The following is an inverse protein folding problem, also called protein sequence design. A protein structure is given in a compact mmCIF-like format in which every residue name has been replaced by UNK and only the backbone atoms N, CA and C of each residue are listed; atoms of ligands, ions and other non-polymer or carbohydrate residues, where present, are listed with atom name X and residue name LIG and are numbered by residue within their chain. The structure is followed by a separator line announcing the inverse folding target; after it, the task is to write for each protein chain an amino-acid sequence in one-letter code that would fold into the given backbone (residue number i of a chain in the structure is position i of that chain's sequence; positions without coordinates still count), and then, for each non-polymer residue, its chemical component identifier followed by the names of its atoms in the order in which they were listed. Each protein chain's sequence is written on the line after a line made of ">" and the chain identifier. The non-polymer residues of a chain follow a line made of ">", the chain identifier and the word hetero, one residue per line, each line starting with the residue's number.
data_IF_883376595926
#
_entry.id   IF_883376595926
#
_cell.length_a   1.000
_cell.length_b   1.000
_cell.length_c   1.000
_cell.angle_alpha   90.00
_cell.angle_beta   90.00
_cell.angle_gamma   90.00
#
_symmetry.space_group_name_H-M   'P 1'
#
loop_
_entity.id
_entity.type
_entity.pdbx_description
1 polymer ?
#
# COMPACT_ATOMS: atom_id res chain seq x y z
N UNK A 1 23.59 20.39 -18.10
CA UNK A 1 22.75 20.10 -19.52
C UNK A 1 22.49 19.36 -19.36
N UNK A 2 20.90 19.02 -19.45
CA UNK A 2 20.25 18.01 -19.69
C UNK A 2 20.47 16.95 -21.63
N UNK A 3 21.02 16.02 -21.39
CA UNK A 3 20.63 15.65 -22.78
C UNK A 3 19.53 15.48 -23.68
N UNK A 4 19.70 15.61 -25.21
CA UNK A 4 18.33 16.36 -25.62
C UNK A 4 17.70 14.94 -25.83
N UNK A 5 18.27 13.71 -25.77
CA UNK A 5 16.83 12.62 -25.67
C UNK A 5 16.11 12.25 -24.84
N UNK A 6 17.06 12.61 -23.50
CA UNK A 6 15.75 13.25 -22.08
C UNK A 6 14.85 14.18 -21.97
N UNK A 7 15.08 15.41 -22.88
CA UNK A 7 14.02 16.33 -23.34
C UNK A 7 12.88 16.29 -24.01
N UNK A 8 12.62 14.86 -25.03
CA UNK A 8 12.15 14.83 -26.19
C UNK A 8 11.11 13.75 -25.40
N UNK A 9 11.91 12.55 -24.72
CA UNK A 9 11.21 11.63 -24.08
C UNK A 9 10.51 12.19 -23.15
N UNK A 10 10.92 13.07 -22.37
CA UNK A 10 9.85 14.08 -21.13
C UNK A 10 8.79 14.67 -22.08
N UNK A 11 9.01 15.59 -23.23
CA UNK A 11 7.86 15.87 -23.71
C UNK A 11 6.96 14.99 -24.22
N UNK A 12 7.53 13.90 -24.91
CA UNK A 12 6.59 12.55 -25.71
C UNK A 12 5.60 12.06 -24.29
N UNK A 13 6.09 12.27 -23.08
CA UNK A 13 5.27 11.52 -21.96
C UNK A 13 4.43 12.45 -21.76
N UNK A 14 4.59 13.87 -21.55
CA UNK A 14 3.56 15.07 -21.29
C UNK A 14 2.71 14.85 -21.86
N UNK A 15 2.86 14.51 -23.44
CA UNK A 15 1.66 14.77 -24.41
C UNK A 15 0.81 13.81 -24.17
N UNK A 16 1.56 12.47 -23.65
CA UNK A 16 0.83 11.18 -23.89
C UNK A 16 -0.39 11.25 -22.36
N UNK A 17 0.35 11.98 -21.58
CA UNK A 17 -0.26 11.83 -20.50
C UNK A 17 -1.27 12.62 -20.32
N UNK A 18 -1.64 14.11 -21.48
CA UNK A 18 -2.61 14.90 -21.70
C UNK A 18 -3.64 14.03 -22.51
N UNK A 19 -3.10 13.10 -23.30
CA UNK A 19 -4.67 12.47 -23.73
C UNK A 19 -4.91 11.55 -23.46
N UNK A 20 -4.48 11.04 -22.55
CA UNK A 20 -4.95 9.96 -21.65
C UNK A 20 -5.81 10.44 -20.30
N UNK A 21 -5.56 11.67 -19.90
CA UNK A 21 -6.05 12.38 -18.87
C UNK A 21 -7.42 12.71 -19.73
N UNK A 22 -7.78 12.73 -21.28
CA UNK A 22 -8.86 13.42 -21.75
C UNK A 22 -10.07 12.08 -21.43
N UNK A 23 -9.72 11.09 -21.51
CA UNK A 23 -10.34 9.82 -21.46
C UNK A 23 -9.96 9.04 -20.08
N UNK A 24 -10.22 9.64 -18.39
CA UNK A 24 -9.68 8.83 -17.80
C UNK A 24 -9.52 7.24 -17.37
N UNK A 25 -11.03 7.06 -17.53
CA UNK A 25 -11.29 6.23 -17.18
C UNK A 25 -11.76 4.69 -18.50
N UNK A 26 -11.44 5.13 -19.66
CA UNK A 26 -11.17 3.98 -20.75
C UNK A 26 -10.41 2.81 -20.45
N UNK A 27 -11.01 1.70 -20.02
CA UNK A 27 -10.49 1.08 -20.04
C UNK A 27 -9.66 0.06 -20.96
N UNK A 28 -8.58 0.09 -20.73
CA UNK A 28 -6.82 -0.14 -21.29
C UNK A 28 -6.36 -1.98 -20.98
N UNK A 29 -6.27 -3.35 -20.91
CA UNK A 29 -5.50 -4.27 -21.09
C UNK A 29 -3.84 -3.55 -20.89
N UNK A 30 -3.29 -4.48 -20.03
CA UNK A 30 -1.57 -3.73 -19.94
C UNK A 30 -1.40 -5.25 -19.24
N UNK A 31 -0.24 -4.92 -19.93
CA UNK A 31 0.87 -6.19 -18.65
C UNK A 31 1.78 -5.22 -17.97
N UNK A 32 1.65 -5.54 -16.43
CA UNK A 32 2.60 -4.88 -15.86
C UNK A 32 3.62 -6.01 -14.66
N UNK A 33 4.60 -5.86 -14.57
CA UNK A 33 5.38 -6.97 -14.13
C UNK A 33 4.77 -8.28 -14.25
N UNK A 34 4.85 -8.63 -15.45
CA UNK A 34 4.34 -10.35 -15.50
C UNK A 34 2.86 -10.72 -15.48
N UNK A 35 1.81 -9.95 -15.14
CA UNK A 35 0.84 -9.96 -15.22
C UNK A 35 -0.60 -9.14 -15.77
N UNK A 36 -1.32 -9.46 -16.27
CA UNK A 36 -2.58 -8.95 -17.11
C UNK A 36 -2.99 -8.13 -16.63
N UNK A 37 -3.08 -6.89 -16.61
CA UNK A 37 -4.28 -5.83 -16.03
C UNK A 37 -5.12 -5.29 -16.87
N UNK A 38 -6.36 -4.89 -16.25
CA UNK A 38 -7.55 -4.01 -16.96
C UNK A 38 -7.15 -2.74 -16.39
N UNK A 39 -6.64 -1.85 -16.63
CA UNK A 39 -6.72 -0.19 -16.46
C UNK A 39 -7.41 0.76 -16.45
N UNK A 40 -7.90 1.89 -15.56
CA UNK A 40 -8.11 3.26 -16.78
C UNK A 40 -6.69 3.47 -17.43
N UNK A 41 -7.60 4.09 -18.46
CA UNK A 41 -6.24 4.82 -19.15
C UNK A 41 -5.05 5.81 -18.81
N UNK A 42 -5.50 6.75 -17.88
CA UNK A 42 -4.87 7.69 -17.21
C UNK A 42 -4.23 6.82 -15.82
N UNK A 43 -4.00 5.32 -16.07
CA UNK A 43 -3.18 5.06 -14.54
C UNK A 43 -1.91 5.05 -14.79
N UNK A 44 -1.02 5.47 -13.80
CA UNK A 44 0.64 5.59 -13.63
C UNK A 44 0.84 3.98 -13.96
N UNK A 45 0.72 3.09 -12.98
CA UNK A 45 0.91 1.95 -12.73
C UNK A 45 1.92 1.41 -13.69
N UNK A 46 1.76 1.32 -15.08
CA UNK A 46 2.84 1.13 -16.19
C UNK A 46 3.59 1.81 -16.59
N UNK A 47 3.51 2.98 -16.05
CA UNK A 47 4.63 4.36 -16.26
C UNK A 47 5.89 3.41 -14.83
N UNK A 48 5.23 3.70 -13.51
CA UNK A 48 6.12 3.47 -12.25
C UNK A 48 6.70 2.26 -12.83
N UNK A 49 6.14 1.00 -12.88
CA UNK A 49 6.95 -0.32 -13.58
C UNK A 49 8.47 -0.32 -14.91
N UNK A 50 7.73 0.77 -15.37
CA UNK A 50 9.01 1.11 -16.78
C UNK A 50 9.97 2.05 -16.06
N UNK A 51 9.70 2.73 -14.92
CA UNK A 51 11.17 3.60 -14.76
C UNK A 51 11.62 3.13 -13.52
N UNK A 52 11.18 2.03 -12.78
CA UNK A 52 11.52 1.06 -11.44
C UNK A 52 11.10 -0.05 -11.98
N UNK A 53 12.24 -1.16 -12.39
CA UNK A 53 12.46 -2.55 -12.33
C UNK A 53 11.60 -3.48 -10.90
N UNK A 54 12.07 -2.20 -9.59
CA UNK A 54 12.02 -3.17 -8.55
C UNK A 54 10.36 -2.63 -7.84
N UNK A 55 10.05 -1.57 -8.64
CA UNK A 55 8.46 -0.88 -8.27
C UNK A 55 7.70 -2.17 -7.45
N UNK A 56 7.10 -1.74 -6.05
CA UNK A 56 5.86 -3.24 -6.01
C UNK A 56 6.47 -4.49 -5.65
N UNK A 57 7.86 -4.75 -6.08
CA UNK A 57 8.72 -6.42 -6.18
C UNK A 57 9.35 -6.36 -4.78
N UNK A 58 9.07 -5.24 -3.80
CA UNK A 58 9.50 -5.64 -2.24
C UNK A 58 8.44 -6.44 -1.66
N UNK A 59 6.86 -6.39 -1.85
CA UNK A 59 6.07 -6.72 -1.66
C UNK A 59 5.48 -7.90 -1.84
N UNK A 60 5.75 -8.06 -3.09
CA UNK A 60 5.83 -9.64 -3.88
C UNK A 60 6.92 -10.56 -3.34
N UNK A 61 7.99 -10.08 -3.55
CA UNK A 61 8.83 -10.93 -2.79
C UNK A 61 8.56 -11.46 -1.10
N UNK A 62 8.42 -9.83 -0.44
CA UNK A 62 7.28 -10.54 0.72
C UNK A 62 6.94 -11.20 1.33
N UNK A 63 5.57 -11.57 0.06
CA UNK A 63 4.64 -12.05 0.11
C UNK A 63 5.12 -13.56 0.09
N UNK A 64 5.94 -13.79 -1.38
CA UNK A 64 6.54 -15.14 -1.54
C UNK A 64 7.41 -15.72 -0.22
N UNK A 65 8.28 -15.03 0.22
CA UNK A 65 8.66 -15.26 1.66
C UNK A 65 8.24 -15.65 2.90
N UNK A 66 6.85 -15.32 2.98
CA UNK A 66 5.60 -15.11 3.99
C UNK A 66 5.36 -16.71 4.15
N UNK A 67 4.88 -16.82 2.64
CA UNK A 67 3.73 -18.39 2.22
C UNK A 67 5.04 -19.26 2.34
N UNK A 68 6.28 -19.22 1.67
CA UNK A 68 7.26 -20.68 1.78
C UNK A 68 7.31 -20.90 3.59
N UNK A 69 7.22 -19.76 4.42
CA UNK A 69 7.32 -20.21 5.88
C UNK A 69 6.25 -20.80 6.30
N UNK A 70 4.96 -20.22 5.79
CA UNK A 70 3.77 -20.54 6.46
C UNK A 70 2.56 -20.54 5.06
N UNK A 71 2.56 -21.88 4.82
CA UNK A 71 1.33 -21.88 3.67
C UNK A 71 0.08 -21.96 4.22
N UNK A 72 -0.90 -21.84 3.77
CA UNK A 72 -1.40 -21.30 2.56
C UNK A 72 -1.29 -19.17 3.46
N UNK A 73 -0.82 -18.72 2.11
CA UNK A 73 -0.74 -16.94 2.87
C UNK A 73 -2.46 -16.17 2.89
N UNK A 74 -2.41 -15.82 3.91
CA UNK A 74 -3.62 -15.02 4.19
C UNK A 74 -3.42 -13.23 4.07
N UNK A 75 -3.90 -12.69 3.05
CA UNK A 75 -3.44 -11.00 2.63
C UNK A 75 -4.58 -10.27 3.36
N UNK A 76 -4.97 -8.97 3.70
CA UNK A 76 -5.31 -8.02 3.58
C UNK A 76 -4.87 -6.98 3.07
N UNK A 77 -5.62 -6.58 2.07
CA UNK A 77 -5.22 -5.42 1.20
C UNK A 77 -6.07 -3.98 0.89
N UNK A 78 -5.63 -2.91 1.54
CA UNK A 78 -6.18 -1.94 1.97
C UNK A 78 -5.80 -0.65 1.24
N UNK A 79 -6.54 -0.04 0.50
CA UNK A 79 -6.34 0.60 -0.47
C UNK A 79 -5.65 -0.15 -2.02
N UNK A 80 -6.96 -1.15 -2.64
CA UNK A 80 -6.37 -2.34 -3.68
C UNK A 80 -6.67 -1.16 -4.70
N UNK A 81 -7.25 -0.30 -5.08
CA UNK A 81 -7.54 0.28 -6.37
C UNK A 81 -7.43 -0.49 -7.35
N UNK A 82 -7.07 -1.06 -8.06
CA UNK A 82 -7.35 -1.84 -9.17
C UNK A 82 -7.01 -3.32 -9.09
N UNK A 83 -6.63 -3.45 -7.70
CA UNK A 83 -6.43 -4.93 -7.66
C UNK A 83 -4.64 -5.66 -8.34
N UNK A 84 -3.91 -4.40 -8.10
CA UNK A 84 -2.67 -5.03 -8.78
C UNK A 84 -1.82 -5.74 -7.72
N UNK A 85 -1.81 -5.15 -6.67
CA UNK A 85 -1.18 -5.97 -5.68
C UNK A 85 -1.76 -7.29 -5.34
N UNK A 86 -2.85 -7.83 -5.16
CA UNK A 86 -3.88 -8.57 -4.84
C UNK A 86 -3.14 -9.84 -6.46
N UNK A 87 -3.64 -9.39 -7.40
CA UNK A 87 -2.88 -10.59 -8.76
C UNK A 87 -1.70 -10.89 -8.98
N UNK A 88 -0.62 -9.20 -7.91
CA UNK A 88 0.98 -9.61 -8.28
C UNK A 88 1.32 -11.03 -7.28
N UNK A 89 0.88 -10.50 -5.76
CA UNK A 89 1.04 -11.36 -4.49
C UNK A 89 0.71 -13.30 -4.89
N UNK A 90 -1.11 -13.18 -5.68
CA UNK A 90 -1.59 -14.88 -5.90
C UNK A 90 -0.97 -15.05 -6.74
N UNK A 91 -0.20 -14.20 -7.73
CA UNK A 91 0.51 -15.00 -9.00
C UNK A 91 1.85 -15.77 -8.33
N UNK A 92 2.44 -15.25 -7.70
CA UNK A 92 3.95 -14.95 -6.62
C UNK A 92 3.31 -16.28 -5.63
N UNK A 93 2.34 -16.27 -5.13
CA UNK A 93 2.15 -17.22 -3.86
C UNK A 93 0.88 -17.68 -3.68
N UNK A 94 0.72 -18.80 -3.48
CA UNK A 94 -0.30 -19.50 -2.83
C UNK A 94 -1.06 -18.75 -1.89
N UNK A 95 -2.79 -18.40 -1.52
CA UNK A 95 -2.87 -17.81 -0.60
C UNK A 95 -4.69 -17.45 -1.05
N UNK A 96 -4.91 -16.67 0.02
CA UNK A 96 -5.89 -15.32 -0.57
C UNK A 96 -6.18 -14.24 0.17
N UNK A 97 -7.33 -13.40 -0.54
CA UNK A 97 -6.59 -11.87 -0.46
C UNK A 97 -7.93 -11.25 -0.13
N UNK A 98 -8.13 -10.30 1.03
CA UNK A 98 -9.25 -9.40 1.08
C UNK A 98 -8.62 -8.12 1.14
N UNK A 99 -9.11 -7.72 -0.34
CA UNK A 99 -9.06 -6.10 -0.83
C UNK A 99 -10.49 -5.33 -0.02
N UNK A 100 -9.95 -4.31 0.20
CA UNK A 100 -10.80 -2.85 0.65
C UNK A 100 -10.51 -1.71 -0.46
N UNK A 101 -11.48 -1.28 -0.96
CA UNK A 101 -11.58 0.08 -1.70
C UNK A 101 -12.56 0.74 -1.88
N UNK A 102 -12.72 2.17 -1.53
CA UNK A 102 -13.25 2.70 -1.20
C UNK A 102 -14.35 3.67 -2.73
N UNK A 103 -13.01 3.36 -3.48
CA UNK A 103 -12.95 4.57 -5.10
C UNK A 103 -13.85 3.67 -6.10
N UNK A 104 -15.37 3.92 -6.21
CA UNK A 104 -16.25 3.62 -7.41
C UNK A 104 -15.66 3.66 -8.23
N UNK A 105 -14.28 4.28 -8.57
CA UNK A 105 -14.63 4.25 -10.07
C UNK A 105 -13.39 3.07 -10.42
N UNK A 106 -12.64 3.06 -9.05
CA UNK A 106 -11.30 2.03 -9.31
C UNK A 106 -12.35 0.69 -8.49
N UNK A 107 -13.33 0.63 -8.17
CA UNK A 107 -13.90 -0.49 -7.95
C UNK A 107 -14.22 -1.53 -9.04
N UNK A 108 -15.15 -0.28 -10.25
CA UNK A 108 -15.08 -1.28 -11.30
C UNK A 108 -14.07 -2.16 -11.87
N UNK A 109 -12.70 -1.43 -11.64
CA UNK A 109 -11.09 -2.27 -12.69
C UNK A 109 -10.98 -3.65 -11.39
N UNK A 110 -10.77 -3.08 -10.26
CA UNK A 110 -11.00 -4.02 -9.02
C UNK A 110 -11.44 -5.19 -10.09
N UNK A 111 -12.84 -5.02 -9.62
CA UNK A 111 -13.63 -6.13 -10.21
C UNK A 111 -12.91 -6.65 -11.50
N UNK A 112 -12.75 -6.21 -12.50
CA UNK A 112 -12.77 -6.91 -13.86
C UNK A 112 -11.25 -7.56 -13.32
N UNK A 113 -10.55 -7.49 -12.83
CA UNK A 113 -9.31 -7.76 -12.49
C UNK A 113 -9.48 -9.08 -11.45
N UNK A 114 -10.19 -9.71 -10.41
CA UNK A 114 -10.19 -10.09 -9.23
C UNK A 114 -11.19 -11.08 -9.54
N UNK A 115 -12.62 -10.49 -9.63
CA UNK A 115 -13.80 -11.34 -9.51
C UNK A 115 -13.46 -12.79 -10.10
N UNK A 116 -12.92 -13.30 -11.01
CA UNK A 116 -12.74 -14.20 -11.55
C UNK A 116 -12.03 -15.53 -10.99
N UNK A 117 -11.08 -14.52 -9.65
CA UNK A 117 -10.04 -15.73 -8.84
C UNK A 117 -11.21 -16.11 -7.38
N UNK A 118 -11.44 -17.22 -7.15
CA UNK A 118 -12.20 -17.08 -6.13
C UNK A 118 -11.50 -17.18 -4.65
N UNK A 119 -10.41 -16.70 -4.69
CA UNK A 119 -8.79 -16.93 -3.66
C UNK A 119 -9.21 -15.32 -3.68
N UNK A 120 -9.91 -14.04 -4.02
CA UNK A 120 -10.09 -12.43 -3.84
C UNK A 120 -11.42 -12.52 -3.18
N UNK A 121 -11.62 -11.73 -1.99
CA UNK A 121 -12.85 -11.45 -1.82
C UNK A 121 -12.62 -9.44 -1.73
N UNK A 122 -13.29 -8.77 -2.28
CA UNK A 122 -13.76 -7.61 -1.72
C UNK A 122 -14.89 -6.85 -1.04
N UNK A 123 -14.14 -5.98 -0.28
CA UNK A 123 -14.81 -5.34 0.68
C UNK A 123 -15.54 -3.57 -0.17
N UNK A 124 -15.62 -3.18 -0.11
CA UNK A 124 -16.59 -1.76 -1.04
C UNK A 124 -16.88 -0.84 -0.07
N UNK A 125 -15.52 -0.55 0.29
CA UNK A 125 -16.46 0.34 1.44
C UNK A 125 -14.58 0.80 1.88
N UNK A 126 -14.58 2.32 2.88
CA UNK A 126 -13.29 3.09 3.44
C UNK A 126 -13.04 2.40 5.03
N UNK A 127 -11.95 2.10 4.46
CA UNK A 127 -11.53 1.67 5.99
C UNK A 127 -11.39 2.90 7.09
N UNK A 128 -11.79 2.54 8.60
CA UNK A 128 -11.58 3.58 9.37
C UNK A 128 -11.30 3.00 10.76
N UNK A 129 -10.43 4.06 11.21
CA UNK A 129 -10.04 3.61 13.08
C UNK A 129 -11.50 3.52 13.36
N UNK A 130 -12.93 4.49 13.63
CA UNK A 130 -13.66 4.38 14.27
C UNK A 130 -14.95 4.94 13.42
N UNK A 131 -16.09 3.75 13.60
CA UNK A 131 -17.27 3.92 12.81
C UNK A 131 -18.38 4.97 13.17
N UNK A 132 -18.91 5.82 11.73
CA UNK A 132 -19.62 6.74 12.16
C UNK A 132 -18.49 8.01 11.81
N UNK A 133 -17.41 8.18 11.63
CA UNK A 133 -16.51 9.34 10.84
C UNK A 133 -17.07 9.72 9.31
N UNK A 134 -18.07 10.97 9.28
CA UNK A 134 -19.30 10.70 8.26
C UNK A 134 -18.32 12.01 7.15
N UNK A 135 -18.71 11.66 6.08
CA UNK A 135 -18.49 12.24 4.44
C UNK A 135 -17.16 12.04 4.20
N UNK A 136 -16.65 11.47 3.42
CA UNK A 136 -15.34 11.53 2.68
C UNK A 136 -15.27 11.90 1.19
N UNK A 137 -14.80 12.85 0.47
CA UNK A 137 -14.94 13.11 -0.67
C UNK A 137 -13.74 12.36 -1.48
N UNK A 138 -13.57 11.72 -2.27
CA UNK A 138 -12.49 11.29 -3.28
C UNK A 138 -11.82 12.55 -3.90
N UNK A 139 -10.15 12.00 -3.85
CA UNK A 139 -9.72 13.31 -4.82
C UNK A 139 -8.80 12.27 -5.44
N UNK A 140 -8.80 12.24 -6.99
CA UNK A 140 -8.25 11.61 -7.60
C UNK A 140 -7.28 12.26 -8.39
N UNK A 141 -5.44 11.56 -8.38
CA UNK A 141 -4.69 12.46 -9.50
C UNK A 141 -3.38 10.61 -9.78
N UNK A 142 -3.66 10.92 -10.97
CA UNK A 142 -2.35 9.73 -11.62
C UNK A 142 -3.06 8.63 -11.69
N UNK A 143 -4.19 8.04 -10.64
CA UNK A 143 -3.94 6.24 -10.58
C UNK A 143 -4.15 6.33 -9.05
N UNK A 144 -4.28 7.26 -8.08
CA UNK A 144 -3.82 7.29 -6.56
C UNK A 144 -5.71 7.82 -6.16
N UNK A 145 -5.99 7.89 -5.30
CA UNK A 145 -7.35 8.02 -4.22
C UNK A 145 -6.83 8.78 -3.09
N UNK A 146 -7.09 9.90 -2.83
CA UNK A 146 -6.89 10.31 -1.40
C UNK A 146 -8.60 10.94 -1.06
N UNK A 147 -8.98 10.49 0.27
CA UNK A 147 -9.45 11.04 0.95
C UNK A 147 -9.97 12.77 1.83
N UNK A 148 -11.12 13.18 1.67
CA UNK A 148 -10.84 14.38 1.82
C UNK A 148 -11.82 14.63 2.37
N UNK A 149 -12.10 15.85 3.65
CA UNK A 149 -13.44 15.90 4.69
C UNK A 149 -14.40 16.60 3.26
N UNK A 150 -15.50 15.91 3.16
CA UNK A 150 -16.45 15.63 2.15
C UNK A 150 -17.84 16.37 2.95
N UNK A 151 -19.31 16.08 2.03
CA UNK A 151 -20.14 16.34 2.39
C UNK A 151 -21.00 15.31 2.66
N UNK A 152 -22.36 15.20 3.61
CA UNK A 152 -22.83 13.92 3.55
C UNK A 152 -23.19 13.27 2.30
N UNK A 153 -23.38 14.32 1.55
CA UNK A 153 -23.99 13.31 0.15
C UNK A 153 -22.86 12.81 -0.84
N UNK A 154 -22.10 12.78 -0.22
CA UNK A 154 -20.67 11.41 -1.17
C UNK A 154 -20.67 10.54 0.08
N UNK A 155 -21.33 10.55 1.22
CA UNK A 155 -21.00 9.11 1.80
C UNK A 155 -20.78 7.89 1.35
N UNK A 156 -19.72 7.19 1.66
CA UNK A 156 -19.46 6.14 1.13
C UNK A 156 -19.21 5.36 2.16
N UNK A 157 -19.41 3.91 2.07
CA UNK A 157 -19.72 2.89 3.37
C UNK A 157 -18.56 3.30 4.09
N UNK A 158 -18.62 3.02 5.59
CA UNK A 158 -17.06 3.07 6.37
C UNK A 158 -17.42 1.58 7.16
N UNK A 159 -16.02 1.19 7.49
CA UNK A 159 -15.69 -0.36 8.14
C UNK A 159 -14.82 -0.24 8.72
N UNK A 160 -14.55 -0.63 10.16
CA UNK A 160 -13.83 -0.58 11.45
C UNK A 160 -12.74 -2.08 10.84
N UNK A 161 -11.36 -1.51 11.36
CA UNK A 161 -10.80 -3.03 11.19
C UNK A 161 -11.45 -4.34 12.23
N UNK A 162 -12.11 -3.58 13.23
CA UNK A 162 -12.99 -4.89 14.02
C UNK A 162 -13.82 -5.40 13.55
N UNK A 163 -14.69 -4.34 12.89
CA UNK A 163 -16.35 -4.67 12.02
C UNK A 163 -15.35 -5.91 11.04
N UNK A 164 -14.35 -5.40 10.31
CA UNK A 164 -13.97 -6.01 9.14
C UNK A 164 -13.99 -7.59 9.21
N UNK A 165 -12.81 -7.84 10.35
CA UNK A 165 -12.69 -8.70 10.41
C UNK A 165 -13.78 -10.11 11.56
N UNK A 166 -14.60 -9.36 12.26
CA UNK A 166 -15.90 -9.75 12.53
C UNK A 166 -16.80 -10.52 11.37
N UNK A 167 -16.84 -9.70 10.09
CA UNK A 167 -17.35 -10.01 8.76
C UNK A 167 -17.01 -10.65 7.94
N UNK A 168 -15.62 -10.95 8.15
CA UNK A 168 -14.58 -11.68 6.98
C UNK A 168 -13.92 -12.70 7.71
N UNK A 169 -14.50 -13.75 8.62
CA UNK A 169 -13.89 -14.97 9.60
C UNK A 169 -12.85 -15.76 8.66
N UNK A 170 -12.89 -15.94 7.49
CA UNK A 170 -11.87 -16.79 6.65
C UNK A 170 -10.57 -15.81 6.48
N UNK A 171 -10.65 -14.40 7.18
CA UNK A 171 -9.09 -14.04 7.23
C UNK A 171 -8.79 -13.62 8.77
N UNK A 172 -9.65 -14.58 9.47
CA UNK A 172 -9.08 -14.47 11.21
C UNK A 172 -7.13 -14.91 11.07
N UNK A 173 -6.94 -16.03 10.55
CA UNK A 173 -5.57 -16.49 10.29
C UNK A 173 -4.50 -15.22 9.63
N UNK A 174 -4.82 -13.99 9.55
CA UNK A 174 -4.21 -12.99 8.46
C UNK A 174 -2.69 -12.95 8.91
N UNK A 175 -2.25 -12.93 7.79
CA UNK A 175 -0.17 -13.68 7.76
C UNK A 175 0.37 -12.42 7.34
N UNK A 176 -0.28 -11.89 6.11
CA UNK A 176 -0.02 -10.13 5.59
C UNK A 176 -1.13 -8.92 5.61
N UNK A 177 -0.78 -7.65 6.44
CA UNK A 177 -1.17 -6.58 5.60
C UNK A 177 -0.95 -6.10 4.84
N UNK A 178 -1.12 -5.07 3.29
CA UNK A 178 -0.71 -4.25 2.62
C UNK A 178 -1.88 -2.82 3.34
N UNK A 179 -1.22 -2.09 2.99
CA UNK A 179 -1.86 -0.60 3.29
C UNK A 179 -0.99 0.38 2.58
N UNK A 180 -1.79 0.99 1.62
CA UNK A 180 -1.54 2.05 0.81
C UNK A 180 -2.53 3.08 0.69
N UNK A 181 -3.03 3.70 1.60
CA UNK A 181 -3.79 5.21 1.42
C UNK A 181 -3.96 6.41 1.47
N UNK A 182 -2.80 7.04 0.65
CA UNK A 182 -2.06 8.15 0.53
C UNK A 182 -1.79 9.01 2.14
N UNK A 183 -1.40 8.34 3.27
CA UNK A 183 -1.10 8.69 4.26
C UNK A 183 -2.15 8.89 5.46
N UNK A 184 -3.09 8.10 5.55
CA UNK A 184 -3.47 7.69 6.79
C UNK A 184 -3.20 6.17 7.04
N UNK A 185 -2.42 5.61 6.68
CA UNK A 185 -1.64 4.54 6.87
C UNK A 185 -1.12 4.45 8.07
N UNK A 186 -0.76 5.50 9.14
CA UNK A 186 0.23 5.50 10.22
C UNK A 186 -1.41 4.99 11.96
N UNK A 187 -2.52 5.45 11.20
CA UNK A 187 -3.70 5.33 11.91
C UNK A 187 -4.20 3.91 11.66
N UNK A 188 -4.25 3.64 10.28
CA UNK A 188 -4.99 2.69 10.19
C UNK A 188 -4.70 1.42 10.31
N UNK A 189 -2.91 1.23 10.12
CA UNK A 189 -1.77 -0.19 10.37
C UNK A 189 -2.08 -0.40 12.01
N UNK A 190 -2.23 0.69 12.93
CA UNK A 190 -2.15 -0.13 14.41
C UNK A 190 -3.16 -0.51 14.67
N UNK A 191 -4.58 0.17 14.03
CA UNK A 191 -5.64 -0.11 14.55
C UNK A 191 -6.33 -1.94 14.12
N UNK A 192 -5.66 -1.72 12.61
CA UNK A 192 -5.97 -3.10 11.96
C UNK A 192 -4.52 -4.48 13.04
N UNK A 193 -3.46 -3.81 13.22
CA UNK A 193 -2.75 -4.75 14.24
C UNK A 193 -3.60 -5.19 15.68
N UNK A 194 -4.41 -3.76 16.16
CA UNK A 194 -5.26 -4.24 17.41
C UNK A 194 -6.23 -5.00 16.98
N UNK A 195 -6.44 -5.51 15.77
CA UNK A 195 -7.67 -5.87 15.51
C UNK A 195 -7.78 -7.70 15.48
N UNK A 196 -6.06 -7.66 14.59
CA UNK A 196 -5.73 -9.00 14.51
C UNK A 196 -4.60 -9.28 15.49
N UNK A 197 -4.73 -9.04 16.87
CA UNK A 197 -3.34 -8.66 17.59
C UNK A 197 -2.96 -10.94 18.31
N UNK A 198 -3.81 -11.62 18.08
CA UNK A 198 -4.17 -12.70 17.83
C UNK A 198 -3.33 -13.17 16.96
N UNK A 199 -2.86 -12.95 15.32
CA UNK A 199 -2.52 -13.42 14.16
C UNK A 199 -1.33 -12.79 14.17
N UNK A 200 -0.83 -11.47 14.30
CA UNK A 200 0.23 -10.61 14.44
C UNK A 200 0.37 -10.82 13.42
N UNK A 201 -0.01 -9.89 12.12
CA UNK A 201 0.39 -10.05 10.45
C UNK A 201 1.71 -9.18 10.48
N UNK A 202 2.48 -9.38 9.76
CA UNK A 202 2.77 -8.69 9.01
C UNK A 202 2.53 -7.51 8.67
N UNK A 203 3.24 -6.27 8.99
CA UNK A 203 2.64 -4.77 8.54
C UNK A 203 3.38 -4.24 7.07
N UNK A 204 2.81 -4.61 5.88
CA UNK A 204 3.63 -3.44 5.23
C UNK A 204 2.34 -2.33 4.57
N UNK A 205 3.68 -1.19 4.74
CA UNK A 205 2.58 -0.11 4.36
C UNK A 205 3.77 1.14 3.55
N UNK A 206 2.94 1.61 2.74
CA UNK A 206 3.28 2.81 2.67
C UNK A 206 3.94 4.15 3.65
N UNK A 207 5.09 4.50 4.25
CA UNK A 207 5.31 5.84 4.87
C UNK A 207 5.41 7.09 4.58
N UNK A 208 4.34 7.73 4.02
CA UNK A 208 4.58 8.88 3.68
C UNK A 208 4.74 10.26 4.58
N UNK A 209 5.55 10.67 5.18
CA UNK A 209 5.58 11.84 6.16
C UNK A 209 4.38 13.15 5.67
N UNK A 210 4.67 13.19 4.19
CA UNK A 210 4.21 14.46 3.79
C UNK A 210 2.83 14.41 3.48
N UNK A 211 2.40 13.17 3.32
CA UNK A 211 0.86 13.03 2.78
C UNK A 211 0.15 12.60 4.07
N UNK A 212 0.78 12.27 5.09
CA UNK A 212 0.37 12.30 6.75
C UNK A 212 0.32 13.57 7.04
N UNK A 213 0.94 14.90 6.97
CA UNK A 213 0.86 15.54 7.26
C UNK A 213 -0.11 15.90 6.88
N UNK A 214 -0.52 15.96 5.29
CA UNK A 214 -1.90 16.88 4.67
C UNK A 214 -2.86 16.27 4.69
N UNK A 215 -3.19 14.96 5.69
CA UNK A 215 -4.55 14.32 5.88
C UNK A 215 -4.50 14.91 7.70
N UNK A 216 -3.80 15.78 7.91
CA UNK A 216 -4.23 16.72 9.51
C UNK A 216 -3.13 15.41 10.82
N UNK A 217 -1.91 14.29 10.12
CA UNK A 217 -2.20 13.74 11.36
C UNK A 217 -0.39 13.61 11.45
N UNK A 218 -0.06 13.21 12.65
CA UNK A 218 1.36 13.06 13.01
C UNK A 218 1.92 11.50 12.64
N UNK A 219 3.09 12.37 11.13
CA UNK A 219 3.81 10.78 10.89
C UNK A 219 4.57 9.83 12.12
N UNK A 220 5.19 10.41 12.97
CA UNK A 220 6.12 10.18 14.22
C UNK A 220 5.14 8.73 15.04
N UNK A 221 3.69 9.04 14.90
CA UNK A 221 2.91 8.27 15.93
C UNK A 221 2.61 7.14 16.25
N UNK A 222 2.64 6.47 14.62
CA UNK A 222 3.17 5.13 14.44
C UNK A 222 3.26 4.41 15.02
N UNK A 223 4.95 4.77 15.27
CA UNK A 223 6.09 3.92 15.96
C UNK A 223 5.56 3.54 16.88
N UNK A 224 6.04 3.97 18.26
CA UNK A 224 5.45 4.41 19.51
C UNK A 224 4.34 3.38 19.64
N UNK A 225 3.08 3.34 18.90
CA UNK A 225 2.03 2.71 18.95
C UNK A 225 2.10 1.33 18.88
N UNK A 226 2.45 0.94 17.00
CA UNK A 226 3.66 -0.09 16.61
C UNK A 226 4.14 -0.93 17.70
N UNK A 227 4.99 -0.01 18.52
CA UNK A 227 5.94 -0.57 19.57
C UNK A 227 5.41 -1.15 21.13
N UNK A 228 4.28 -0.47 21.16
CA UNK A 228 3.35 -1.07 22.11
C UNK A 228 2.66 -2.16 22.33
N UNK A 229 2.13 -2.48 20.93
CA UNK A 229 1.66 -4.16 19.92
C UNK A 229 2.50 -5.08 19.69
N UNK A 230 3.49 -4.73 20.14
CA UNK A 230 4.86 -5.83 20.51
C UNK A 230 5.71 -6.00 18.93
N UNK A 231 5.10 -4.83 18.11
CA UNK A 231 5.98 -4.67 16.65
C UNK A 231 7.81 -4.38 16.98
N UNK A 232 8.74 -4.72 16.50
CA UNK A 232 9.77 -4.39 16.70
C UNK A 232 10.68 -4.38 15.82
N UNK A 233 11.11 -5.07 14.84
CA UNK A 233 11.63 -5.12 13.85
C UNK A 233 10.62 -4.50 12.49
N UNK A 234 11.82 -3.72 12.00
CA UNK A 234 11.26 -2.38 10.73
C UNK A 234 12.54 -2.93 9.32
N UNK A 235 11.78 -3.41 8.62
CA UNK A 235 12.61 -3.14 7.08
C UNK A 235 11.78 -2.41 6.48
N UNK A 236 13.21 -2.03 5.44
CA UNK A 236 12.81 -0.33 5.35
C UNK A 236 13.10 -0.26 3.55
N UNK A 237 12.15 -0.04 2.45
CA UNK A 237 12.89 0.06 1.08
C UNK A 237 12.50 1.78 0.30
N UNK A 238 12.91 2.00 0.12
CA UNK A 238 12.78 3.04 -0.83
C UNK A 238 11.52 2.95 -1.41
N UNK A 239 11.14 3.90 -1.90
CA UNK A 239 9.34 3.93 -3.12
C UNK A 239 9.78 3.94 -4.40
N UNK A 240 11.07 3.19 -4.91
CA UNK A 240 11.27 2.83 -6.07
C UNK A 240 11.47 0.70 -5.82
N UNK A 241 11.64 0.31 -4.75
CA UNK A 241 11.77 -1.23 -4.44
C UNK A 241 13.05 -1.46 -3.64
N UNK A 242 13.36 -0.36 -3.89
CA UNK A 242 15.01 -0.83 -3.28
C UNK A 242 15.71 -0.54 -1.91
N UNK A 243 15.95 -1.61 -1.09
CA UNK A 243 16.10 -2.20 0.11
C UNK A 243 17.19 -1.11 0.73
N UNK A 244 16.71 -0.56 1.84
CA UNK A 244 17.59 0.81 2.88
C UNK A 244 18.19 0.12 3.95
N UNK A 245 17.56 -0.67 4.25
CA UNK A 245 18.19 -1.38 5.54
C UNK A 245 16.87 -1.50 6.60
N UNK A 246 17.47 -2.33 8.14
CA UNK A 246 16.50 -2.70 9.18
C UNK A 246 16.68 -1.48 9.90
N UNK A 247 15.71 -1.58 11.22
CA UNK A 247 15.74 -0.82 12.35
C UNK A 247 15.25 -1.68 13.58
N UNK A 248 14.80 -0.77 14.66
CA UNK A 248 13.53 -1.56 15.82
C UNK A 248 12.29 0.19 15.65
N UNK A 249 11.97 -0.49 16.19
CA UNK A 249 10.85 0.90 16.05
C UNK A 249 11.20 1.66 16.56
N UNK A 250 12.17 2.15 17.60
CA UNK A 250 12.63 2.60 18.79
C UNK A 250 13.79 3.80 17.61
N UNK A 251 14.20 2.70 17.39
CA UNK A 251 15.76 3.48 16.02
C UNK A 251 14.95 4.21 14.89
N UNK A 252 14.12 3.70 13.91
CA UNK A 252 13.47 4.13 13.25
C UNK A 252 13.00 5.55 13.48
N UNK A 253 12.29 5.96 14.56
CA UNK A 253 11.87 7.18 14.73
C UNK A 253 12.82 8.64 14.35
N UNK A 254 14.23 8.38 14.54
CA UNK A 254 15.39 9.48 14.00
C UNK A 254 15.40 9.15 12.77
N UNK A 255 15.70 8.17 11.93
CA UNK A 255 15.19 8.43 10.55
C UNK A 255 14.34 8.55 10.12
N UNK A 256 12.79 8.28 10.30
CA UNK A 256 12.03 8.77 10.28
C UNK A 256 11.79 10.37 10.09
N UNK A 257 11.91 11.02 11.29
CA UNK A 257 12.47 12.67 11.16
C UNK A 257 13.12 13.04 10.29
N UNK A 258 14.37 12.52 10.04
CA UNK A 258 14.56 12.99 8.75
C UNK A 258 13.90 13.24 7.67
N UNK A 259 13.72 11.83 7.20
CA UNK A 259 12.64 12.13 5.87
C UNK A 259 11.58 13.00 5.99
N UNK A 260 10.78 13.17 6.79
CA UNK A 260 9.56 13.87 6.99
C UNK A 260 10.10 15.49 6.99
N UNK A 261 11.71 16.11 6.69
CA UNK A 261 12.16 17.37 7.38
C UNK A 261 12.65 17.38 5.44
N UNK A 262 12.73 16.65 4.81
CA UNK A 262 13.59 16.43 3.69
C UNK A 262 12.90 18.14 2.94
N UNK A 263 14.32 18.84 2.36
CA UNK A 263 14.03 19.54 1.56
C UNK A 263 14.25 19.51 0.34
N UNK A 264 13.08 21.01 -0.39
CA UNK A 264 12.39 20.68 -1.80
C UNK A 264 10.91 20.63 -1.84
N UNK A 265 11.07 20.56 -3.34
CA UNK A 265 9.08 20.86 -3.41
C UNK A 265 8.47 19.32 -3.24
N UNK A 266 7.24 19.42 -2.76
CA UNK A 266 6.70 17.89 -2.36
C UNK A 266 6.64 16.89 -3.32
N UNK A 267 6.73 17.20 -5.21
CA UNK A 267 7.13 16.30 -5.68
C UNK A 267 8.56 15.61 -6.07
N UNK A 268 9.22 16.48 -5.29
CA UNK A 268 10.64 15.47 -5.11
C UNK A 268 10.91 14.92 -3.84
N UNK A 269 10.10 15.21 -3.06
CA UNK A 269 10.14 13.96 -1.42
C UNK A 269 10.50 12.59 -1.64
N UNK A 270 10.76 11.83 -0.91
CA UNK A 270 11.18 10.55 -1.20
C UNK A 270 10.15 9.85 0.14
N UNK A 271 9.59 8.69 0.01
CA UNK A 271 8.95 7.66 1.14
C UNK A 271 9.33 6.89 0.81
N UNK A 272 9.11 5.87 1.97
CA UNK A 272 9.68 4.34 2.24
C UNK A 272 8.08 3.48 1.89
N UNK A 273 8.31 2.46 1.57
CA UNK A 273 7.40 1.18 2.09
C UNK A 273 8.39 0.50 3.00
N UNK A 274 7.39 0.11 4.12
CA UNK A 274 7.87 -0.41 5.55
C UNK A 274 7.07 -1.62 5.93
N UNK A 275 7.92 -2.66 5.68
CA UNK A 275 7.30 -4.10 7.10
C UNK A 275 7.93 -4.18 8.14
N UNK A 276 7.18 -4.01 9.06
CA UNK A 276 6.91 -4.09 10.75
C UNK A 276 6.35 -5.63 10.98
N UNK A 277 7.25 -6.30 11.99
CA UNK A 277 7.19 -7.71 12.20
C UNK A 277 6.71 -7.64 13.75
N UNK A 278 6.35 -8.26 14.06
CA UNK A 278 6.47 -8.67 15.75
C UNK A 278 6.92 -9.29 16.07
N UNK A 279 7.65 -8.64 17.56
CA UNK A 279 8.81 -9.64 18.20
C UNK A 279 8.64 -10.81 18.15
N UNK A 280 7.90 -12.01 18.57
CA UNK A 280 7.16 -13.05 18.51
C UNK A 280 7.27 -13.68 17.60
N UNK A 281 7.31 -13.53 16.30
CA UNK A 281 7.25 -13.62 14.84
C UNK A 281 8.72 -14.19 14.24
N UNK A 282 9.64 -15.23 14.50
CA UNK A 282 10.83 -15.74 14.50
C UNK A 282 10.49 -15.66 12.47
N UNK A 283 9.44 -16.07 12.19
CA UNK A 283 9.58 -16.67 10.76
C UNK A 283 9.50 -15.33 9.99
N UNK A 284 8.35 -13.97 9.60
CA UNK A 284 8.09 -13.00 9.40
C UNK A 284 10.07 -12.50 9.40
N UNK A 285 10.67 -12.03 10.56
CA UNK A 285 11.98 -11.74 11.36
C UNK A 285 12.35 -12.39 10.06
N UNK A 286 13.25 -13.71 9.75
CA UNK A 286 13.96 -14.04 8.71
C UNK A 286 13.75 -13.58 7.43
N UNK A 287 12.22 -13.45 6.78
CA UNK A 287 12.39 -13.28 5.84
C UNK A 287 12.32 -11.71 6.12
N UNK A 288 11.97 -10.80 6.18
CA UNK A 288 12.77 -9.29 6.13
C UNK A 288 14.35 -9.26 6.64
N UNK A 289 15.11 -10.44 7.39
CA UNK A 289 16.31 -9.83 7.16
C UNK A 289 16.85 -10.73 5.74
N UNK A 290 16.67 -11.36 4.66
CA UNK A 290 16.90 -11.98 3.62
C UNK A 290 16.99 -10.96 2.55
N UNK A 291 15.83 -10.05 2.65
CA UNK A 291 14.91 -9.39 2.30
C UNK A 291 15.87 -8.21 2.16
N UNK A 292 16.08 -7.24 3.17
CA UNK A 292 16.56 -6.68 3.86
C UNK A 292 18.15 -6.10 4.28
N UNK A 293 19.09 -6.81 3.39
CA UNK A 293 20.60 -7.13 4.31
C UNK A 293 21.31 -5.42 5.24
N UNK A 294 21.17 -5.70 6.42
CA UNK A 294 22.12 -4.60 7.13
C UNK A 294 21.01 -3.65 7.65
N UNK A 295 21.80 -2.71 8.56
CA UNK A 295 20.89 -1.68 9.22
C UNK A 295 20.87 -0.46 8.31
N UNK A 296 19.50 0.20 8.90
CA UNK A 296 19.29 1.62 8.07
C UNK A 296 19.83 2.40 8.61
N UNK A 297 20.51 3.31 7.81
CA UNK A 297 21.74 4.76 8.39
C UNK A 297 21.02 5.95 7.76
#
# INVERSE_FOLDING_TARGET
>A
MMRPDAMVSTAKRRVSWLIRDRFPFRPVTREVQGVQLVLPWSHRLPDYATWGPLYGQNLVELAKGLAEAAPPLTVLDVGANVGDSAVQILNAADGKVLCIEADRAYLEFLHRNVDQDKRVSVVEALLVVEEGSSGATAVRTGGTTRFVKGSAADAMPTVSAMRLRKDNPDFDDLRLVKSDTDGYDVNLVPAIAEAWADARPVLFFEYDPYLTRLADLDPLAVWPRLAELGYRHVAVWDNGGAPLGQATTDEIIAAAGRLENQPGPARARTYWDVAVVHEDDDSGRSVIQRLVPGSLT
#
